data_IF_748629468914
#
_entry.id   IF_748629468914
#
_cell.length_a   1.000
_cell.length_b   1.000
_cell.length_c   1.000
_cell.angle_alpha   90.00
_cell.angle_beta   90.00
_cell.angle_gamma   90.00
#
_symmetry.space_group_name_H-M   'P 1'
#
loop_
_entity.id
_entity.type
_entity.pdbx_description
1 polymer ?
#
# COMPACT_ATOMS: atom_id res chain seq x y z
N UNK A 1 24.73 28.25 0.85
CA UNK A 1 25.15 26.91 0.39
C UNK A 1 25.75 25.86 1.40
N UNK A 2 25.67 25.62 2.92
CA UNK A 2 25.92 25.30 3.35
C UNK A 2 24.63 24.73 4.41
N UNK A 3 23.56 25.57 4.25
CA UNK A 3 22.08 25.64 5.19
C UNK A 3 21.76 24.49 4.52
N UNK A 4 21.29 24.90 2.94
CA UNK A 4 20.53 23.44 2.19
C UNK A 4 21.03 21.71 2.60
N UNK A 5 22.13 21.55 3.34
CA UNK A 5 22.36 20.40 3.21
C UNK A 5 22.16 19.91 5.26
N UNK A 6 21.59 21.06 5.98
CA UNK A 6 20.77 20.89 6.95
C UNK A 6 19.66 20.68 7.35
N UNK A 7 19.14 20.59 5.88
CA UNK A 7 17.68 19.99 5.82
C UNK A 7 18.17 18.69 5.49
N UNK A 8 18.60 18.17 4.67
CA UNK A 8 19.28 17.06 3.69
C UNK A 8 19.25 15.58 5.49
N UNK A 9 19.81 16.30 6.66
CA UNK A 9 19.89 15.46 7.61
C UNK A 9 19.26 15.48 8.68
N UNK A 10 18.04 15.32 8.78
CA UNK A 10 16.53 15.24 9.49
C UNK A 10 15.73 14.29 9.36
N UNK A 11 16.24 13.30 7.94
CA UNK A 11 14.82 12.08 8.02
C UNK A 11 15.20 10.92 8.34
N UNK A 12 15.22 10.44 9.45
CA UNK A 12 15.85 9.21 10.30
C UNK A 12 14.51 8.85 11.13
N UNK A 13 13.09 9.67 10.66
CA UNK A 13 11.86 9.78 11.38
C UNK A 13 11.04 9.84 10.19
N UNK A 14 9.90 9.33 10.72
CA UNK A 14 8.89 9.34 9.63
C UNK A 14 8.30 11.03 9.15
N UNK A 15 8.68 10.87 7.67
CA UNK A 15 8.84 12.17 7.19
C UNK A 15 7.37 13.16 7.06
N UNK A 16 6.40 13.13 8.18
CA UNK A 16 5.06 13.49 8.41
C UNK A 16 4.88 14.48 9.34
N UNK A 17 6.19 15.00 9.87
CA UNK A 17 5.93 16.41 10.47
C UNK A 17 6.42 17.50 9.78
N UNK A 18 5.42 18.77 9.68
CA UNK A 18 5.82 19.36 8.86
C UNK A 18 5.84 21.00 9.77
N UNK A 19 6.47 20.71 10.91
CA UNK A 19 6.71 21.46 11.69
C UNK A 19 6.02 22.47 12.05
N UNK A 20 4.48 22.27 11.96
CA UNK A 20 3.59 23.45 12.41
C UNK A 20 3.33 23.93 14.01
N UNK A 21 3.28 25.05 14.12
CA UNK A 21 3.22 25.75 15.45
C UNK A 21 1.60 25.60 16.47
N UNK A 22 1.75 25.21 17.10
CA UNK A 22 0.14 24.27 18.05
C UNK A 22 0.02 25.41 18.93
N UNK A 23 0.45 26.53 19.14
CA UNK A 23 0.14 27.35 20.04
C UNK A 23 -0.99 28.47 19.65
N UNK A 24 -1.26 28.31 18.04
CA UNK A 24 -2.23 28.89 17.44
C UNK A 24 -3.23 28.17 16.78
N UNK A 25 -4.05 26.89 17.15
CA UNK A 25 -4.72 25.85 16.42
C UNK A 25 -5.41 26.48 15.15
N UNK A 26 -5.89 27.42 15.25
CA UNK A 26 -7.26 27.49 14.78
C UNK A 26 -6.81 29.03 13.20
N UNK A 27 -5.25 28.87 12.92
CA UNK A 27 -5.03 30.13 11.52
C UNK A 27 -3.35 29.21 11.68
N UNK A 28 -2.92 29.86 10.54
CA UNK A 28 -1.64 29.79 9.97
C UNK A 28 -0.64 30.76 9.64
N UNK A 29 0.55 31.14 9.99
CA UNK A 29 1.32 32.17 9.35
C UNK A 29 1.90 31.90 8.25
N UNK A 30 2.38 32.90 7.11
CA UNK A 30 3.07 32.86 5.84
C UNK A 30 3.79 31.78 6.15
N UNK A 31 4.55 31.87 7.03
CA UNK A 31 5.73 31.19 7.05
C UNK A 31 5.47 29.55 6.94
N UNK A 32 4.04 29.01 7.94
CA UNK A 32 3.87 27.65 8.11
C UNK A 32 3.12 27.18 6.63
N UNK A 33 2.59 28.32 5.79
CA UNK A 33 1.85 28.15 4.74
C UNK A 33 2.92 27.81 3.69
N UNK A 34 3.84 28.45 3.29
CA UNK A 34 4.82 28.27 2.38
C UNK A 34 5.61 27.38 2.79
N UNK A 35 5.82 26.88 4.20
CA UNK A 35 6.84 25.57 4.33
C UNK A 35 6.24 24.31 4.12
N UNK A 36 4.93 24.27 4.21
CA UNK A 36 3.72 23.21 4.52
C UNK A 36 3.13 23.09 2.61
N UNK A 37 3.13 24.27 1.49
CA UNK A 37 3.15 24.47 0.53
C UNK A 37 4.22 23.59 0.03
N UNK A 38 5.53 23.89 0.23
CA UNK A 38 6.53 23.19 -0.58
C UNK A 38 6.79 22.02 -0.41
N UNK A 39 6.69 21.77 1.05
CA UNK A 39 6.68 20.50 1.53
C UNK A 39 5.35 19.19 0.38
N UNK A 40 4.43 19.98 0.81
CA UNK A 40 3.36 18.59 -0.32
C UNK A 40 3.52 18.57 -1.75
N UNK A 41 4.27 19.96 -2.47
CA UNK A 41 4.25 20.42 -4.00
C UNK A 41 5.62 19.29 -4.27
N UNK A 42 6.43 19.05 -2.87
CA UNK A 42 7.74 18.36 -3.45
C UNK A 42 7.47 16.41 -3.20
N UNK A 43 6.56 16.46 -1.55
CA UNK A 43 6.44 15.07 -1.89
C UNK A 43 5.07 14.65 -2.23
N UNK A 44 4.05 14.86 -2.79
CA UNK A 44 3.19 14.15 -3.57
C UNK A 44 3.05 15.06 -4.33
N UNK A 45 3.97 15.61 -5.10
CA UNK A 45 3.59 16.09 -6.73
C UNK A 45 5.07 16.53 -6.99
N UNK A 46 4.68 17.12 -8.57
CA UNK A 46 5.82 16.76 -9.48
C UNK A 46 6.53 18.65 -8.97
N UNK A 47 6.66 19.37 -8.21
CA UNK A 47 7.47 20.44 -7.80
C UNK A 47 6.11 21.36 -7.58
N UNK A 48 4.81 21.23 -7.78
CA UNK A 48 3.66 21.51 -7.84
C UNK A 48 2.12 21.18 -6.66
N UNK A 49 1.26 21.64 -6.43
CA UNK A 49 -0.04 21.57 -5.80
C UNK A 49 -1.42 21.01 -6.78
N UNK A 50 -1.09 20.40 -7.88
CA UNK A 50 -1.77 20.03 -8.60
C UNK A 50 -2.73 18.79 -8.56
N UNK A 51 -1.70 17.77 -7.49
CA UNK A 51 -2.38 16.89 -7.48
C UNK A 51 -2.95 16.59 -5.79
N UNK A 52 -2.24 17.97 -4.83
CA UNK A 52 -2.78 18.21 -3.76
C UNK A 52 -3.76 19.38 -3.61
N UNK A 53 -4.51 19.81 -3.83
CA UNK A 53 -5.34 20.95 -4.50
C UNK A 53 -6.52 20.98 -2.71
N UNK A 54 -6.56 19.91 -2.25
CA UNK A 54 -7.32 20.34 -1.33
C UNK A 54 -6.48 20.94 -0.23
N UNK A 55 -4.73 20.83 -0.11
CA UNK A 55 -3.79 21.66 0.61
C UNK A 55 -4.06 23.10 0.59
N UNK A 56 -4.02 23.44 -0.62
CA UNK A 56 -4.54 25.18 -1.03
C UNK A 56 -5.72 25.82 -0.79
N UNK A 57 -6.74 24.99 -1.01
CA UNK A 57 -8.17 24.96 -0.43
C UNK A 57 -8.26 25.29 0.99
N UNK A 58 -8.01 23.98 2.01
CA UNK A 58 -8.24 24.15 3.37
C UNK A 58 -6.98 25.50 3.59
N UNK A 59 -5.92 25.33 3.12
CA UNK A 59 -5.02 26.84 3.50
C UNK A 59 -5.98 28.02 4.14
N UNK A 60 -6.63 28.34 2.78
CA UNK A 60 -7.69 29.19 2.67
C UNK A 60 -8.77 29.32 2.91
N UNK A 61 -9.44 28.71 3.05
CA UNK A 61 -10.61 28.71 3.37
C UNK A 61 -10.88 28.31 4.82
N UNK A 62 -10.29 27.14 5.72
CA UNK A 62 -10.13 26.80 6.75
C UNK A 62 -8.90 26.36 7.51
N UNK A 63 -7.95 27.57 7.90
CA UNK A 63 -6.08 26.69 7.98
C UNK A 63 -6.16 25.78 9.33
N UNK A 64 -7.69 26.53 10.29
CA UNK A 64 -7.11 25.62 11.40
C UNK A 64 -8.00 24.06 11.21
N UNK A 65 -8.66 23.68 10.15
CA UNK A 65 -8.87 22.26 9.96
C UNK A 65 -7.79 21.54 9.40
N UNK A 66 -6.77 22.46 8.15
CA UNK A 66 -5.72 22.05 7.73
C UNK A 66 -4.64 21.72 8.70
N UNK A 67 -4.40 22.65 9.39
CA UNK A 67 -3.48 22.37 10.74
C UNK A 67 -4.14 21.03 11.40
N UNK A 68 -5.13 20.62 11.91
CA UNK A 68 -5.99 19.38 12.89
C UNK A 68 -5.34 18.45 11.94
N UNK A 69 -5.72 18.46 10.56
CA UNK A 69 -5.64 17.62 10.15
C UNK A 69 -4.59 16.83 9.89
N UNK A 70 -3.20 17.70 9.67
CA UNK A 70 -1.39 17.39 9.79
C UNK A 70 -1.41 17.02 11.47
N UNK A 71 -1.77 17.54 12.31
CA UNK A 71 -1.54 16.72 13.63
C UNK A 71 -1.60 15.55 14.01
N UNK A 72 -3.34 15.32 13.29
CA UNK A 72 -3.75 13.80 13.69
C UNK A 72 -2.77 12.76 12.45
N UNK A 73 -2.16 13.01 11.30
CA UNK A 73 -1.12 12.71 10.29
C UNK A 73 0.25 12.07 10.95
N UNK A 74 0.19 13.56 11.73
CA UNK A 74 1.64 13.29 12.66
C UNK A 74 1.78 12.12 13.54
N UNK A 75 0.15 12.18 14.36
CA UNK A 75 0.28 11.24 15.80
C UNK A 75 0.07 10.15 15.23
N UNK A 76 -0.47 9.54 14.09
CA UNK A 76 -0.40 8.25 13.33
C UNK A 76 0.66 8.11 13.09
N UNK A 77 1.28 8.90 12.58
CA UNK A 77 2.84 8.45 12.11
C UNK A 77 4.11 8.28 13.29
N UNK A 78 4.23 8.69 14.45
CA UNK A 78 5.02 8.61 15.59
C UNK A 78 4.77 7.96 16.49
N UNK A 79 4.60 6.67 17.03
CA UNK A 79 4.62 6.05 17.72
C UNK A 79 6.04 5.72 17.60
N UNK A 80 6.42 4.61 19.79
CA UNK A 80 7.97 4.46 19.42
C UNK A 80 8.59 3.08 18.40
N UNK A 81 7.43 2.19 18.06
CA UNK A 81 7.70 1.17 17.56
C UNK A 81 6.68 1.51 16.11
N UNK A 82 6.56 3.06 14.87
CA UNK A 82 5.76 3.03 14.17
C UNK A 82 6.57 2.47 12.93
N UNK A 83 5.61 2.18 11.75
CA UNK A 83 5.88 1.16 10.78
C UNK A 83 6.85 2.42 9.97
N UNK A 84 7.56 1.83 9.27
CA UNK A 84 8.32 2.72 8.54
C UNK A 84 7.41 3.82 7.21
N UNK A 85 7.89 4.46 7.09
CA UNK A 85 6.65 5.64 5.90
C UNK A 85 6.59 5.05 4.57
N UNK A 86 7.28 4.68 3.82
CA UNK A 86 6.92 3.54 2.84
C UNK A 86 5.51 2.61 3.16
N UNK A 87 5.67 1.93 4.49
CA UNK A 87 3.91 1.21 4.35
C UNK A 87 2.81 2.20 4.14
N UNK A 88 2.66 3.04 4.74
CA UNK A 88 1.33 3.84 4.76
C UNK A 88 0.94 3.84 2.62
N UNK A 89 2.62 4.49 2.60
CA UNK A 89 2.25 4.90 0.74
C UNK A 89 2.03 3.78 0.52
N UNK A 90 2.52 2.44 0.64
CA UNK A 90 2.05 1.34 -0.04
C UNK A 90 0.34 1.03 -0.34
N UNK A 91 0.24 1.53 0.98
CA UNK A 91 -1.30 1.07 1.95
C UNK A 91 -2.29 2.13 0.76
N UNK A 92 -2.22 3.37 0.75
CA UNK A 92 -2.72 4.28 0.26
C UNK A 92 -2.66 4.03 -1.20
N UNK A 93 -1.53 3.63 -1.78
CA UNK A 93 -1.65 3.43 -3.58
C UNK A 93 -2.47 2.02 -3.77
N UNK A 94 -2.51 1.41 -2.74
CA UNK A 94 -3.46 0.27 -3.25
C UNK A 94 -4.69 0.21 -3.24
N UNK A 95 -5.29 1.75 -1.50
CA UNK A 95 -6.39 1.93 -1.65
C UNK A 95 -7.16 2.89 -2.59
N UNK A 96 -6.48 3.79 -3.43
CA UNK A 96 -6.35 4.72 -4.16
C UNK A 96 -6.60 3.78 -5.93
N UNK A 97 -5.79 2.93 -5.78
CA UNK A 97 -6.14 1.85 -6.96
C UNK A 97 -7.24 1.28 -6.79
N UNK A 98 -7.88 0.99 -6.08
CA UNK A 98 -8.91 -0.33 -5.53
C UNK A 98 -10.10 0.67 -5.70
N UNK A 99 -10.32 2.06 -5.36
CA UNK A 99 -11.05 3.13 -5.65
C UNK A 99 -11.72 3.94 -6.35
N UNK A 100 -10.31 3.73 -7.74
CA UNK A 100 -10.78 4.51 -9.01
C UNK A 100 -10.01 6.27 -8.23
N UNK A 101 -9.61 6.27 -7.28
CA UNK A 101 -8.32 7.54 -7.56
C UNK A 101 -7.41 7.80 -7.97
N UNK A 102 -7.04 7.95 -9.53
CA UNK A 102 -6.06 8.16 -10.35
C UNK A 102 -5.27 9.25 -9.97
N UNK A 103 -5.36 10.23 -9.11
CA UNK A 103 -4.75 11.76 -8.52
C UNK A 103 -4.17 10.88 -7.64
N UNK A 104 -4.68 10.12 -6.58
CA UNK A 104 -3.39 9.28 -5.61
C UNK A 104 -3.07 8.61 -5.94
N UNK A 105 -2.89 7.99 -6.82
CA UNK A 105 -2.03 6.62 -7.50
C UNK A 105 -0.94 7.35 -7.93
N UNK A 106 -1.45 8.61 -8.70
CA UNK A 106 0.01 9.55 -8.81
C UNK A 106 1.13 9.72 -7.79
N UNK A 107 -0.13 10.37 -6.67
CA UNK A 107 1.13 11.20 -5.97
C UNK A 107 1.94 9.89 -4.58
N UNK A 108 1.12 9.04 -4.71
CA UNK A 108 1.80 8.11 -4.06
C UNK A 108 2.81 7.65 -4.86
N UNK A 109 2.75 7.26 -6.31
CA UNK A 109 3.76 6.57 -7.25
C UNK A 109 5.12 7.49 -6.69
N UNK A 110 5.03 9.16 -6.82
CA UNK A 110 6.09 9.90 -6.85
C UNK A 110 6.58 9.79 -5.00
N UNK A 111 5.92 9.75 -4.29
CA UNK A 111 6.30 9.51 -2.93
C UNK A 111 6.92 8.04 -2.13
N UNK A 112 6.25 7.11 -3.07
CA UNK A 112 6.83 5.64 -3.46
C UNK A 112 8.38 5.81 -3.63
N UNK A 113 8.54 6.58 -5.20
CA UNK A 113 9.97 6.75 -5.78
C UNK A 113 10.61 7.44 -4.53
N UNK A 114 10.45 8.39 -3.67
CA UNK A 114 11.16 9.17 -3.01
C UNK A 114 11.34 8.27 -1.75
N UNK A 115 10.71 7.52 -1.08
CA UNK A 115 11.21 6.92 -0.12
C UNK A 115 11.82 5.17 -0.34
N UNK A 116 12.31 5.50 -1.77
CA UNK A 116 12.88 4.19 -1.53
C UNK A 116 12.55 2.66 -1.99
N UNK A 117 11.32 2.75 -2.33
CA UNK A 117 10.44 1.57 -2.59
C UNK A 117 10.48 1.84 -4.40
N UNK A 118 10.68 0.44 -4.76
CA UNK A 118 11.40 0.16 -6.26
C UNK A 118 9.92 0.18 -7.17
N UNK A 119 9.89 0.15 -8.55
CA UNK A 119 9.23 0.01 -9.60
C UNK A 119 8.88 -1.22 -9.67
N UNK A 120 9.50 -2.43 -9.01
CA UNK A 120 8.92 -3.77 -9.26
C UNK A 120 8.46 -3.96 -7.91
N UNK A 121 8.17 -3.53 -6.21
CA UNK A 121 7.48 -3.50 -5.37
C UNK A 121 5.89 -2.64 -5.59
N UNK A 122 6.30 -1.85 -6.43
CA UNK A 122 5.20 -0.87 -6.96
C UNK A 122 4.34 -1.40 -7.85
N UNK A 123 4.83 -2.59 -8.93
CA UNK A 123 4.34 -2.95 -9.92
C UNK A 123 3.66 -4.66 -9.47
N UNK A 124 4.17 -4.86 -7.94
CA UNK A 124 3.63 -5.84 -6.99
C UNK A 124 1.94 -5.74 -6.40
N UNK A 125 2.43 -4.07 -6.00
CA UNK A 125 1.09 -3.67 -5.42
C UNK A 125 -0.32 -3.46 -6.65
N UNK A 126 0.08 -3.19 -8.08
CA UNK A 126 -0.71 -3.20 -8.58
C UNK A 126 -1.00 -4.48 -9.30
N UNK A 127 -0.27 -4.90 -9.16
CA UNK A 127 -0.66 -6.64 -9.61
C UNK A 127 -1.81 -7.31 -8.65
N UNK A 128 -1.48 -7.21 -7.39
CA UNK A 128 -2.17 -7.67 -6.14
C UNK A 128 -3.75 -6.89 -6.30
N UNK A 129 -3.27 -5.75 -6.37
CA UNK A 129 -4.77 -4.50 -6.67
C UNK A 129 -5.85 -5.45 -7.56
N UNK A 130 -5.17 -5.27 -9.27
CA UNK A 130 -5.82 -5.94 -10.23
C UNK A 130 -6.55 -7.25 -9.84
N UNK A 131 -5.73 -8.39 -9.39
CA UNK A 131 -6.08 -9.64 -8.73
C UNK A 131 -7.28 -9.74 -7.84
N UNK A 132 -7.18 -8.87 -6.75
CA UNK A 132 -8.57 -8.26 -5.88
C UNK A 132 -9.10 -7.88 -6.27
N UNK A 133 -8.92 -6.91 -7.03
CA UNK A 133 -9.78 -5.64 -7.65
C UNK A 133 -10.34 -5.86 -8.83
N UNK A 134 -10.13 -6.34 -10.21
CA UNK A 134 -10.25 -6.42 -10.88
C UNK A 134 -10.21 -5.17 -11.71
N UNK A 135 -10.14 -5.55 -13.25
CA UNK A 135 -9.18 -4.72 -14.38
C UNK A 135 -9.50 -3.27 -14.09
N UNK A 136 -10.54 -2.57 -13.74
CA UNK A 136 -10.79 -1.03 -13.57
C UNK A 136 -9.58 -0.72 -12.15
N UNK A 137 -9.08 -1.25 -11.54
CA UNK A 137 -7.94 -0.60 -10.79
C UNK A 137 -6.53 -0.78 -11.55
N UNK A 138 -6.84 -1.49 -12.71
CA UNK A 138 -5.74 -1.06 -13.65
C UNK A 138 -5.44 -0.11 -14.54
N UNK A 139 -6.94 0.51 -15.31
CA UNK A 139 -7.31 1.18 -16.18
C UNK A 139 -6.74 2.58 -15.19
N UNK A 140 -6.97 3.09 -14.24
CA UNK A 140 -6.94 3.67 -13.33
C UNK A 140 -5.42 4.24 -12.83
N UNK A 141 -4.21 3.41 -13.39
CA UNK A 141 -3.21 3.25 -13.26
C UNK A 141 -2.72 4.10 -14.63
N UNK A 142 -3.44 3.57 -15.72
CA UNK A 142 -3.16 4.13 -17.03
C UNK A 142 -3.57 5.82 -17.16
N UNK A 143 -4.50 6.37 -16.61
CA UNK A 143 -5.31 7.49 -16.49
C UNK A 143 -4.63 8.48 -16.52
N UNK A 144 -3.59 8.32 -15.70
CA UNK A 144 -2.44 9.53 -15.34
C UNK A 144 -1.19 9.37 -14.27
N UNK A 145 -1.15 8.00 -14.43
CA UNK A 145 0.35 7.45 -13.79
C UNK A 145 1.53 6.83 -14.47
N UNK A 146 0.56 6.45 -15.75
CA UNK A 146 1.59 5.65 -16.44
C UNK A 146 2.87 6.50 -17.37
N UNK A 147 2.57 7.91 -17.73
CA UNK A 147 3.81 8.40 -17.94
C UNK A 147 5.22 8.79 -16.75
N UNK A 148 4.38 8.74 -15.75
CA UNK A 148 5.28 8.87 -14.53
C UNK A 148 5.78 7.36 -14.23
N UNK A 149 5.20 6.22 -14.55
CA UNK A 149 5.99 5.30 -14.37
C UNK A 149 7.10 4.38 -15.02
N UNK A 150 6.79 5.13 -16.61
CA UNK A 150 7.81 4.87 -18.00
C UNK A 150 8.62 5.44 -17.37
N UNK A 151 9.09 6.69 -17.08
CA UNK A 151 9.84 7.42 -16.62
C UNK A 151 10.85 6.94 -15.73
N UNK A 152 10.39 6.15 -14.25
CA UNK A 152 10.91 5.50 -13.64
C UNK A 152 12.27 4.50 -14.05
N UNK A 153 12.74 5.16 -13.79
CA UNK A 153 14.56 4.01 -14.51
C UNK A 153 14.30 2.80 -13.35
N UNK A 154 14.40 1.85 -14.03
CA UNK A 154 14.02 0.29 -13.10
C UNK A 154 15.77 0.37 -12.73
N UNK A 155 16.98 0.90 -13.31
CA UNK A 155 18.27 0.40 -13.51
C UNK A 155 18.47 1.27 -11.75
N UNK A 156 17.76 1.75 -11.23
CA UNK A 156 18.05 2.59 -9.99
C UNK A 156 17.54 1.56 -8.75
N UNK A 157 16.79 0.19 -9.00
CA UNK A 157 16.14 -0.51 -8.31
C UNK A 157 16.82 -1.53 -7.77
N UNK A 158 17.86 -1.99 -7.76
CA UNK A 158 18.12 -3.24 -7.45
C UNK A 158 18.53 -3.92 -6.10
N UNK A 159 18.05 -2.77 -5.19
CA UNK A 159 18.00 -3.20 -4.03
C UNK A 159 17.20 -2.36 -3.19
N UNK A 160 15.90 -2.35 -2.64
CA UNK A 160 14.59 -1.32 -1.87
C UNK A 160 15.57 -0.17 -0.75
N UNK A 161 15.57 0.50 -1.08
CA UNK A 161 16.29 1.36 0.12
C UNK A 161 14.90 1.17 1.53
N UNK A 162 14.29 0.96 1.32
CA UNK A 162 13.37 0.54 2.53
C UNK A 162 13.90 0.14 3.93
N UNK A 163 14.18 0.78 4.82
CA UNK A 163 14.17 -0.01 6.15
C UNK A 163 13.21 -0.36 6.66
N UNK A 164 12.53 -1.80 6.02
CA UNK A 164 11.54 -2.52 6.80
C UNK A 164 11.64 -2.82 8.30
N UNK A 165 10.37 -3.04 9.00
CA UNK A 165 10.77 -3.19 10.59
C UNK A 165 11.67 -4.84 10.53
N UNK A 166 12.05 -5.03 11.94
CA UNK A 166 12.63 -6.25 11.92
C UNK A 166 12.02 -7.42 12.06
N UNK A 167 12.68 -8.48 11.46
CA UNK A 167 11.22 -9.51 11.12
C UNK A 167 10.69 -9.75 9.87
N UNK A 168 10.10 -8.47 9.29
CA UNK A 168 10.42 -8.48 8.50
C UNK A 168 10.73 -8.81 6.90
N UNK A 169 10.19 -10.21 6.09
CA UNK A 169 11.14 -10.77 4.88
C UNK A 169 10.49 -11.00 4.30
N UNK A 170 10.56 -11.33 2.87
CA UNK A 170 10.07 -12.09 1.82
C UNK A 170 9.08 -13.41 1.86
N UNK A 171 8.43 -13.92 1.22
CA UNK A 171 7.97 -15.15 1.82
C UNK A 171 8.69 -15.84 1.14
N UNK A 172 8.79 -17.42 1.68
CA UNK A 172 9.44 -18.36 1.51
C UNK A 172 8.94 -18.98 -0.24
N UNK A 173 9.67 -19.09 -0.82
CA UNK A 173 9.80 -19.23 -2.65
C UNK A 173 9.25 -20.42 -2.51
N UNK A 174 8.24 -20.61 -3.37
CA UNK A 174 7.04 -21.31 -3.80
C UNK A 174 6.05 -21.75 -2.89
N UNK A 175 5.99 -21.03 -1.43
CA UNK A 175 4.74 -21.04 -0.93
C UNK A 175 3.34 -21.06 -1.23
N UNK A 176 3.19 -20.43 -2.40
CA UNK A 176 2.25 -20.40 -3.26
C UNK A 176 1.80 -21.43 -4.19
N UNK A 177 2.85 -21.46 -4.70
CA UNK A 177 2.86 -22.76 -5.34
C UNK A 177 1.87 -24.34 -5.18
N UNK A 178 0.75 -24.19 -5.88
CA UNK A 178 -0.10 -25.30 -6.30
C UNK A 178 0.30 -26.60 -6.56
N UNK A 179 1.18 -26.89 -7.40
CA UNK A 179 1.90 -28.13 -8.10
C UNK A 179 1.19 -28.23 -9.27
N UNK A 180 -0.02 -27.38 -9.68
CA UNK A 180 -1.30 -28.22 -10.84
C UNK A 180 -0.20 -28.03 -11.63
N UNK A 181 -0.84 -28.88 -12.92
CA UNK A 181 -0.45 -28.77 -14.35
C UNK A 181 -1.79 -27.58 -15.17
N UNK A 182 -0.60 -26.22 -15.08
CA UNK A 182 -1.38 -25.34 -16.31
C UNK A 182 -1.26 -25.64 -17.29
N UNK A 183 -0.50 -26.07 -17.97
CA UNK A 183 -0.45 -26.71 -19.76
C UNK A 183 -1.87 -26.81 -19.97
N UNK A 184 -2.74 -27.51 -19.04
CA UNK A 184 -3.68 -28.13 -19.45
C UNK A 184 -5.42 -27.25 -19.03
N UNK A 185 -6.38 -26.80 -19.82
CA UNK A 185 -7.12 -26.25 -19.35
C UNK A 185 -8.17 -26.46 -18.08
N UNK A 186 -8.25 -28.19 -18.28
CA UNK A 186 -9.03 -29.27 -17.42
C UNK A 186 -8.08 -29.30 -15.83
N UNK A 187 -9.36 -29.26 -15.41
CA UNK A 187 -8.94 -29.45 -13.78
C UNK A 187 -9.36 -31.00 -13.60
N UNK A 188 -8.03 -31.30 -13.01
CA UNK A 188 -8.12 -32.76 -13.04
C UNK A 188 -8.07 -33.53 -11.50
N UNK A 189 -8.27 -34.42 -10.96
CA UNK A 189 -8.47 -35.06 -9.42
C UNK A 189 -6.79 -34.65 -8.98
N UNK A 190 -5.66 -35.17 -9.68
CA UNK A 190 -4.72 -34.51 -9.05
C UNK A 190 -4.80 -32.92 -8.69
N UNK A 191 -4.87 -32.47 -10.10
CA UNK A 191 -4.85 -31.14 -9.81
C UNK A 191 -5.47 -30.49 -8.56
N UNK A 192 -6.72 -30.79 -8.62
CA UNK A 192 -7.34 -30.73 -7.11
C UNK A 192 -6.87 -31.24 -6.01
N UNK A 193 -6.24 -32.35 -6.10
CA UNK A 193 -5.39 -32.82 -5.02
C UNK A 193 -4.35 -31.96 -4.20
N UNK A 194 -3.54 -31.70 -5.40
CA UNK A 194 -2.67 -30.93 -4.98
C UNK A 194 -2.75 -29.16 -4.78
N UNK A 195 -3.65 -28.34 -5.07
CA UNK A 195 -4.55 -27.45 -4.94
C UNK A 195 -4.84 -27.39 -3.42
N UNK A 196 -5.29 -28.79 -2.77
CA UNK A 196 -5.95 -28.89 -1.63
C UNK A 196 -5.13 -28.92 -0.58
N UNK A 197 -3.65 -29.64 -0.82
CA UNK A 197 -2.68 -30.15 -0.29
C UNK A 197 -2.14 -28.48 -0.01
N UNK A 198 -1.48 -27.72 -1.22
CA UNK A 198 -0.62 -26.68 -0.49
C UNK A 198 -1.79 -25.33 0.23
N UNK A 199 -2.91 -25.78 0.08
CA UNK A 199 -3.78 -24.99 1.25
C UNK A 199 -3.32 -25.51 2.17
N UNK A 200 -3.89 -26.72 2.88
CA UNK A 200 -3.39 -27.62 3.84
C UNK A 200 -1.58 -26.74 4.58
N UNK A 201 -0.62 -27.33 3.56
CA UNK A 201 0.49 -27.02 4.10
C UNK A 201 0.59 -25.52 4.66
N UNK A 202 -0.42 -24.37 4.09
CA UNK A 202 -0.15 -23.10 4.44
C UNK A 202 -1.28 -22.43 5.56
N UNK A 203 -1.81 -23.60 6.34
CA UNK A 203 -2.20 -23.66 7.49
C UNK A 203 -4.06 -23.13 7.14
N UNK A 204 -4.09 -23.37 6.14
CA UNK A 204 -5.99 -22.96 5.16
C UNK A 204 -6.37 -24.25 4.75
N UNK A 205 -7.78 -23.33 4.91
CA UNK A 205 -8.95 -24.63 4.12
C UNK A 205 -8.97 -23.97 2.79
N UNK A 206 -9.52 -24.78 1.61
CA UNK A 206 -9.44 -24.81 0.29
C UNK A 206 -10.73 -23.40 0.48
N UNK A 207 -10.70 -22.85 -0.14
CA UNK A 207 -11.79 -21.56 -0.10
C UNK A 207 -13.26 -21.81 -0.09
N UNK A 208 -14.59 -21.94 0.27
CA UNK A 208 -15.97 -21.98 -0.28
C UNK A 208 -16.07 -22.05 -1.45
N UNK A 209 -15.36 -20.64 -1.86
CA UNK A 209 -16.07 -19.74 -3.31
C UNK A 209 -14.87 -21.40 -4.66
N UNK A 210 -13.83 -21.44 -4.38
CA UNK A 210 -12.93 -22.31 -4.79
C UNK A 210 -13.46 -24.10 -4.82
N UNK A 211 -14.27 -24.63 -3.98
CA UNK A 211 -15.31 -25.45 -4.01
C UNK A 211 -16.22 -25.46 -5.18
N UNK A 212 -16.62 -23.94 -5.16
CA UNK A 212 -17.95 -23.65 -5.88
C UNK A 212 -17.54 -23.67 -7.29
N UNK A 213 -16.65 -23.13 -7.76
CA UNK A 213 -15.90 -23.16 -9.14
C UNK A 213 -15.21 -24.44 -9.59
N UNK A 214 -14.96 -24.95 -8.62
CA UNK A 214 -14.69 -26.34 -9.31
C UNK A 214 -15.38 -27.37 -9.58
N UNK A 215 -16.67 -27.22 -9.20
CA UNK A 215 -18.39 -28.13 -9.56
C UNK A 215 -18.55 -27.58 -10.76
N UNK A 216 -18.44 -26.56 -11.07
CA UNK A 216 -19.23 -25.66 -12.63
C UNK A 216 -18.47 -24.86 -13.17
N UNK A 217 -17.45 -24.60 -12.93
CA UNK A 217 -16.00 -23.93 -14.15
C UNK A 217 -14.69 -24.02 -13.75
N UNK A 218 -14.68 -25.57 -13.60
CA UNK A 218 -13.07 -26.08 -13.01
C UNK A 218 -11.85 -25.19 -14.18
N UNK A 219 -12.19 -24.91 -15.19
CA UNK A 219 -11.02 -23.84 -16.03
C UNK A 219 -10.76 -22.73 -15.50
N UNK A 220 -11.66 -22.25 -14.85
CA UNK A 220 -11.30 -21.15 -14.07
C UNK A 220 -10.69 -21.13 -12.88
N UNK A 221 -10.81 -22.60 -12.01
CA UNK A 221 -10.04 -22.44 -10.80
C UNK A 221 -8.64 -22.19 -11.07
N UNK A 222 -8.05 -23.22 -12.67
CA UNK A 222 -6.81 -23.35 -12.74
C UNK A 222 -6.34 -21.48 -13.33
N UNK A 223 -7.24 -21.02 -14.25
CA UNK A 223 -6.89 -20.05 -14.49
C UNK A 223 -6.41 -18.75 -13.54
N UNK A 224 -7.41 -18.69 -12.62
CA UNK A 224 -7.26 -18.27 -10.93
C UNK A 224 -6.20 -18.54 -10.09
N UNK A 225 -5.85 -19.73 -10.22
CA UNK A 225 -5.01 -20.27 -9.42
C UNK A 225 -3.77 -19.43 -10.01
N UNK A 226 -3.53 -20.24 -11.43
CA UNK A 226 -2.12 -19.50 -12.09
C UNK A 226 -1.88 -17.93 -12.24
N UNK A 227 -3.20 -17.18 -12.17
CA UNK A 227 -2.70 -15.47 -11.64
C UNK A 227 -2.32 -15.32 -10.65
N UNK A 228 -2.83 -16.22 -9.50
CA UNK A 228 -1.68 -15.42 -8.11
C UNK A 228 -0.67 -16.27 -7.64
N UNK A 229 -0.19 -17.23 -8.49
CA UNK A 229 1.00 -18.21 -8.15
C UNK A 229 2.12 -17.04 -9.14
N UNK A 230 1.79 -16.34 -10.25
CA UNK A 230 2.21 -15.82 -10.65
C UNK A 230 2.99 -14.46 -10.20
N UNK A 231 1.69 -13.68 -9.68
CA UNK A 231 2.51 -12.79 -8.98
C UNK A 231 2.94 -13.09 -7.66
N UNK A 232 2.65 -14.20 -7.00
CA UNK A 232 3.36 -14.11 -5.98
C UNK A 232 4.86 -14.47 -6.20
N UNK A 233 5.48 -14.98 -7.39
CA UNK A 233 6.54 -15.75 -7.89
C UNK A 233 7.31 -15.23 -8.01
N UNK A 234 7.36 -13.54 -8.22
CA UNK A 234 8.44 -12.28 -8.41
C UNK A 234 8.24 -11.54 -7.35
N UNK A 235 7.24 -12.09 -6.05
CA UNK A 235 6.91 -10.88 -4.78
C UNK A 235 8.50 -10.54 -4.38
N UNK A 236 8.51 -8.87 -4.18
CA UNK A 236 9.42 -8.15 -3.63
C UNK A 236 8.94 -7.12 -2.30
N UNK A 237 7.88 -7.34 -2.08
CA UNK A 237 6.99 -7.08 -0.98
C UNK A 237 7.25 -8.16 0.26
N UNK A 238 7.53 -7.53 1.42
CA UNK A 238 7.49 -8.32 2.81
C UNK A 238 6.47 -8.91 2.89
N UNK A 239 5.98 -10.64 3.06
CA UNK A 239 4.45 -11.05 3.72
C UNK A 239 3.87 -10.73 4.70
N UNK A 240 4.13 -9.57 5.47
CA UNK A 240 4.08 -9.08 6.06
C UNK A 240 2.54 -7.52 5.03
N UNK A 241 2.97 -7.77 3.96
CA UNK A 241 1.76 -6.31 3.62
C UNK A 241 1.12 -6.61 2.94
N UNK A 242 0.78 -8.43 2.36
CA UNK A 242 -0.34 -8.32 2.29
C UNK A 242 -1.19 -8.86 2.84
N UNK A 243 -1.79 -9.23 4.45
CA UNK A 243 -2.77 -9.03 5.25
C UNK A 243 -2.80 -7.65 5.42
N UNK A 244 -1.82 -6.36 5.55
CA UNK A 244 -2.47 -5.04 5.81
C UNK A 244 -2.65 -4.10 4.58
N UNK A 245 -3.11 -4.76 3.20
CA UNK A 245 -3.69 -3.98 2.30
C UNK A 245 -5.41 -4.02 2.88
N UNK A 246 -5.78 -5.80 2.64
CA UNK A 246 -7.13 -5.60 3.05
C UNK A 246 -7.44 -4.89 4.72
N UNK A 247 -6.73 -5.33 5.24
CA UNK A 247 -7.07 -4.46 6.82
C UNK A 247 -7.16 -3.00 6.46
N UNK A 248 -6.06 -2.27 5.89
CA UNK A 248 -6.52 -0.75 5.70
C UNK A 248 -7.63 -0.48 4.97
N UNK A 249 -7.35 -1.33 3.50
CA UNK A 249 -8.97 -1.04 2.65
C UNK A 249 -10.17 -1.35 3.56
N UNK A 250 -10.32 -2.87 4.50
CA UNK A 250 -11.43 -2.85 5.02
C UNK A 250 -11.84 -2.21 6.55
N UNK A 251 -10.71 -1.23 6.98
CA UNK A 251 -11.15 -0.29 7.57
C UNK A 251 -12.01 1.12 6.97
N UNK A 252 -11.30 1.80 6.16
CA UNK A 252 -11.88 2.31 5.57
C UNK A 252 -13.45 2.51 4.70
N UNK A 253 -13.37 0.96 4.21
CA UNK A 253 -14.78 0.69 3.69
C UNK A 253 -15.73 0.51 4.59
N UNK A 254 -15.62 0.12 6.03
CA UNK A 254 -16.55 0.07 7.69
C UNK A 254 -16.32 -1.63 7.19
N UNK A 255 -15.51 -2.68 6.49
CA UNK A 255 -15.98 -3.90 6.57
C UNK A 255 -15.32 -4.92 7.86
N UNK A 256 -15.84 -5.00 8.70
CA UNK A 256 -15.77 -6.05 9.90
C UNK A 256 -14.99 -7.25 9.62
N UNK A 257 -15.97 -7.58 8.88
CA UNK A 257 -15.29 -9.09 8.58
C UNK A 257 -13.94 -8.98 7.98
N UNK A 258 -13.79 -7.91 6.77
CA UNK A 258 -12.02 -8.34 6.17
C UNK A 258 -11.42 -7.93 6.75
N UNK A 259 -11.88 -6.72 8.22
CA UNK A 259 -10.88 -6.44 9.23
C UNK A 259 -10.04 -7.30 9.71
N UNK A 260 -11.24 -8.48 10.28
CA UNK A 260 -11.23 -9.61 11.27
C UNK A 260 -10.23 -10.47 10.55
N UNK A 261 -10.36 -11.07 9.35
CA UNK A 261 -9.92 -11.77 8.21
C UNK A 261 -8.65 -11.56 8.48
N UNK A 262 -8.45 -10.59 7.89
CA UNK A 262 -7.12 -9.69 7.72
C UNK A 262 -5.96 -9.45 9.07
N UNK A 263 -6.76 -9.32 10.02
CA UNK A 263 -5.75 -9.66 11.14
C UNK A 263 -5.56 -10.73 11.79
N UNK A 264 -6.27 -11.76 11.36
CA UNK A 264 -5.70 -12.63 11.65
C UNK A 264 -4.44 -13.46 10.64
N UNK A 265 -5.00 -12.66 9.43
CA UNK A 265 -4.16 -13.42 8.56
C UNK A 265 -2.53 -12.64 9.08
N UNK A 266 -2.41 -11.38 9.49
CA UNK A 266 -1.56 -10.10 9.83
C UNK A 266 -0.41 -11.06 11.02
N UNK A 267 -1.35 -11.90 11.96
CA UNK A 267 -0.95 -12.56 12.73
C UNK A 267 -0.23 -13.42 12.92
N UNK A 268 -0.57 -14.35 11.71
CA UNK A 268 0.06 -15.80 10.74
C UNK A 268 1.41 -15.41 10.10
N UNK A 269 1.49 -14.05 9.59
CA UNK A 269 2.54 -13.48 9.00
C UNK A 269 3.64 -12.50 10.15
N UNK A 270 3.26 -12.67 10.97
CA UNK A 270 4.14 -12.55 12.52
C UNK A 270 4.08 -10.97 12.37
N UNK A 271 2.70 -10.18 12.08
CA UNK A 271 3.02 -8.60 12.22
C UNK A 271 2.51 -8.24 13.43
N UNK A 272 3.29 -7.05 14.72
CA UNK A 272 3.18 -7.02 15.43
C UNK A 272 1.88 -6.30 15.60
N UNK A 273 1.64 -6.14 17.10
CA UNK A 273 -0.27 -5.63 17.27
C UNK A 273 -0.13 -3.97 17.41
N UNK A 274 1.31 -3.35 17.63
CA UNK A 274 1.39 -2.33 17.40
C UNK A 274 1.24 -1.57 15.91
N UNK A 275 1.79 -2.62 14.50
CA UNK A 275 1.51 -2.24 13.21
C UNK A 275 0.38 -2.78 12.48
N UNK A 276 0.02 -3.73 13.30
CA UNK A 276 -1.88 -4.09 13.20
C UNK A 276 -2.64 -2.55 13.48
N UNK A 277 -2.33 -2.02 14.43
CA UNK A 277 -2.98 -0.86 15.23
C UNK A 277 -2.99 0.42 14.47
N UNK A 278 -2.02 0.39 14.14
CA UNK A 278 -1.29 1.55 13.22
C UNK A 278 -1.66 1.75 12.09
N UNK A 279 -1.57 0.57 11.49
CA UNK A 279 -2.91 -0.09 9.92
C UNK A 279 -3.79 0.44 9.97
N UNK A 280 -4.75 0.55 11.27
CA UNK A 280 -5.89 0.40 11.47
C UNK A 280 -6.51 2.37 11.32
N UNK A 281 -5.30 2.54 12.09
CA UNK A 281 -5.20 4.13 12.37
C UNK A 281 -4.91 4.99 11.29
N UNK A 282 -4.10 4.43 10.12
CA UNK A 282 -4.01 5.04 8.92
C UNK A 282 -5.60 4.82 7.92
N UNK A 283 -6.20 4.37 8.31
CA UNK A 283 -7.23 3.44 7.59
C UNK A 283 -8.18 5.21 7.84
N UNK A 284 -8.33 5.28 9.21
CA UNK A 284 -9.22 6.21 9.58
C UNK A 284 -8.56 7.63 9.29
N UNK A 285 -7.78 8.37 8.68
CA UNK A 285 -7.26 9.45 7.81
C UNK A 285 -8.72 9.23 6.81
N UNK A 286 -8.88 8.45 5.87
CA UNK A 286 -10.15 8.51 4.98
C UNK A 286 -11.42 8.89 5.67
N UNK A 287 -11.40 8.66 7.19
CA UNK A 287 -13.18 8.94 7.56
C UNK A 287 -13.76 8.14 7.92
N UNK A 288 -14.75 7.70 8.86
CA UNK A 288 -15.01 6.78 9.27
C UNK A 288 -16.54 7.02 9.71
#
# INVERSE_FOLDING_TARGET
MLESAQMAAKHAGTNVDTGLDWTRPDSMTETEIASLKAWYAHSHGEGNLDLTRLVPFLIEHAPGAMKRYRRYVTAVGAPENALPHAVPILLFFHYYMSTGMSRGVQWEMIAAKDAGITKQQVLNVIELTILTCGPVSGEVMCERSEDYFNRWDAAEDDESAVAWPRGWTLDEPHRHESGMNFVHAELTDDDWARLSAMYRRNGDDVPPYMNFLGRHRPDIVKVLRHRYEAVYAHMRLPKQMLPLFPLHRGTIMGDARAVREATIAAKRAEVSKDHVVQTVLWGFLHGS
#
